data_IF_160034294629
#
_entry.id   IF_160034294629
#
_cell.length_a   1.000
_cell.length_b   1.000
_cell.length_c   1.000
_cell.angle_alpha   90.00
_cell.angle_beta   90.00
_cell.angle_gamma   90.00
#
_symmetry.space_group_name_H-M   'P 1'
#
loop_
_entity.id
_entity.type
_entity.pdbx_description
1 polymer ?
#
# COMPACT_ATOMS: atom_id res chain seq x y z
N UNK A 1 -24.64 -14.59 -10.73
CA UNK A 1 -24.13 -15.75 -11.55
C UNK A 1 -22.47 -16.71 -10.90
N UNK A 2 -22.75 -17.17 -9.65
CA UNK A 2 -21.31 -17.67 -9.17
C UNK A 2 -20.45 -17.69 -10.13
N UNK A 3 -19.11 -17.07 -10.08
CA UNK A 3 -17.92 -17.18 -10.74
C UNK A 3 -17.22 -18.41 -10.37
N UNK A 4 -16.81 -19.41 -11.10
CA UNK A 4 -16.62 -20.39 -10.80
C UNK A 4 -14.65 -20.85 -10.53
N UNK A 5 -14.33 -20.87 -9.38
CA UNK A 5 -13.11 -20.34 -9.18
C UNK A 5 -12.26 -21.28 -10.56
N UNK A 6 -10.94 -20.50 -10.31
CA UNK A 6 -10.20 -21.27 -11.71
C UNK A 6 -9.28 -22.39 -11.08
N UNK A 7 -9.18 -23.96 -11.66
CA UNK A 7 -8.37 -24.79 -11.11
C UNK A 7 -7.20 -24.34 -10.47
N UNK A 8 -6.73 -24.88 -9.43
CA UNK A 8 -5.40 -24.70 -8.81
C UNK A 8 -3.98 -24.72 -9.68
N UNK A 9 -4.21 -25.56 -10.81
CA UNK A 9 -3.25 -25.48 -11.23
C UNK A 9 -2.82 -24.42 -12.53
N UNK A 10 -4.15 -23.80 -13.13
CA UNK A 10 -4.34 -22.09 -13.74
C UNK A 10 -4.19 -21.26 -12.76
N UNK A 11 -4.22 -21.30 -11.72
CA UNK A 11 -4.05 -20.37 -10.79
C UNK A 11 -2.78 -20.17 -10.27
N UNK A 12 -1.58 -21.12 -10.06
CA UNK A 12 -0.49 -21.24 -9.79
C UNK A 12 0.22 -21.22 -10.97
N UNK A 13 -0.23 -21.17 -11.93
CA UNK A 13 0.72 -20.81 -13.14
C UNK A 13 0.37 -19.42 -13.57
N UNK A 14 -0.43 -18.92 -13.13
CA UNK A 14 -0.75 -16.71 -13.29
C UNK A 14 0.54 -16.82 -12.16
N UNK A 15 -0.13 -17.27 -10.78
CA UNK A 15 1.21 -16.54 -9.68
C UNK A 15 2.40 -16.90 -10.06
N UNK A 16 3.02 -17.79 -10.52
CA UNK A 16 4.34 -17.75 -10.85
C UNK A 16 4.58 -16.70 -11.88
N UNK A 17 3.89 -17.02 -12.91
CA UNK A 17 4.35 -15.82 -14.37
C UNK A 17 3.99 -14.38 -13.63
N UNK A 18 3.00 -14.24 -12.56
CA UNK A 18 3.18 -12.90 -12.33
C UNK A 18 4.30 -13.01 -11.65
N UNK A 19 4.71 -13.60 -10.61
CA UNK A 19 5.77 -13.00 -9.44
C UNK A 19 7.57 -13.26 -10.49
N UNK A 20 7.35 -14.06 -11.11
CA UNK A 20 8.73 -13.89 -12.44
C UNK A 20 8.78 -12.50 -13.15
N UNK A 21 7.45 -12.01 -13.02
CA UNK A 21 7.75 -10.38 -13.55
C UNK A 21 7.90 -9.09 -13.01
N UNK A 22 8.22 -9.55 -11.77
CA UNK A 22 7.96 -8.24 -10.22
C UNK A 22 9.85 -8.47 -10.60
N UNK A 23 10.32 -6.99 -10.30
CA UNK A 23 12.00 -6.48 -10.59
C UNK A 23 11.57 -6.63 -8.99
N UNK A 24 12.69 -7.28 -8.44
CA UNK A 24 13.31 -7.35 -7.32
C UNK A 24 13.83 -5.73 -6.63
N UNK A 25 14.23 -5.27 -7.36
CA UNK A 25 15.00 -3.71 -7.12
C UNK A 25 13.85 -2.62 -7.06
N UNK A 26 12.40 -2.74 -7.94
CA UNK A 26 11.87 -2.18 -7.37
C UNK A 26 10.59 -2.59 -6.32
N UNK A 27 11.33 -3.93 -5.94
CA UNK A 27 10.32 -4.37 -4.47
C UNK A 27 10.47 -3.69 -3.49
N UNK A 28 10.09 -4.13 -2.18
CA UNK A 28 10.12 -4.63 -0.54
C UNK A 28 11.88 -4.10 -0.81
N UNK A 29 12.57 -4.99 -0.81
CA UNK A 29 14.02 -4.47 -0.93
C UNK A 29 14.90 -3.33 -1.21
N UNK A 30 14.06 -2.63 -2.54
CA UNK A 30 14.34 -1.74 -3.15
C UNK A 30 14.08 -0.54 -2.21
N UNK A 31 12.54 -0.52 -1.80
CA UNK A 31 12.27 0.17 -1.06
C UNK A 31 12.66 0.34 0.70
N UNK A 32 13.17 -0.83 1.05
CA UNK A 32 13.76 -0.57 2.16
C UNK A 32 15.58 -0.20 1.97
N UNK A 33 16.16 -0.41 0.93
CA UNK A 33 17.29 0.44 0.62
C UNK A 33 17.31 1.98 0.31
N UNK A 34 16.07 2.28 -0.23
CA UNK A 34 15.90 3.42 -0.28
C UNK A 34 15.45 3.97 1.12
N UNK A 35 15.09 3.65 2.07
CA UNK A 35 14.53 4.06 3.71
C UNK A 35 15.89 4.74 4.37
N UNK A 36 17.07 3.41 3.89
CA UNK A 36 18.39 3.42 4.83
C UNK A 36 19.04 4.91 4.39
N UNK A 37 19.21 4.91 2.54
CA UNK A 37 19.61 6.18 2.51
C UNK A 37 19.32 7.10 2.62
N UNK A 38 17.99 7.51 2.75
CA UNK A 38 16.98 8.82 3.13
C UNK A 38 17.02 8.82 4.61
N UNK A 39 17.39 8.06 5.95
CA UNK A 39 17.69 7.75 7.35
C UNK A 39 19.23 8.67 7.47
N UNK A 40 20.14 8.31 6.33
CA UNK A 40 22.06 8.34 6.87
C UNK A 40 21.85 9.80 6.44
N UNK A 41 21.31 10.59 6.00
CA UNK A 41 21.37 12.03 5.06
C UNK A 41 20.11 12.80 5.70
N UNK A 42 20.81 13.56 6.56
CA UNK A 42 19.72 15.35 6.87
C UNK A 42 19.39 15.26 5.49
N UNK A 43 17.88 15.35 4.90
CA UNK A 43 16.89 15.72 3.92
C UNK A 43 17.71 17.44 4.01
N UNK A 44 17.92 17.92 3.02
CA UNK A 44 18.31 19.50 2.63
C UNK A 44 18.02 19.75 1.58
N UNK A 45 17.01 19.20 1.01
CA UNK A 45 16.30 19.18 -0.82
C UNK A 45 14.72 19.89 -0.68
N UNK A 46 13.98 20.65 -1.25
CA UNK A 46 12.92 20.83 -1.40
C UNK A 46 11.95 19.82 -0.68
N UNK A 47 11.01 20.51 -0.20
CA UNK A 47 9.75 19.83 0.46
C UNK A 47 8.64 18.94 -0.50
N UNK A 48 8.75 19.43 -1.93
CA UNK A 48 7.95 18.06 -3.10
C UNK A 48 9.05 17.45 -3.59
N UNK A 49 10.61 17.40 -2.97
CA UNK A 49 11.63 15.90 -3.73
C UNK A 49 11.57 15.17 -2.10
N UNK A 50 11.16 15.54 -1.56
CA UNK A 50 10.96 14.87 -0.02
C UNK A 50 9.55 14.15 -0.31
N UNK A 51 8.41 14.97 -0.37
CA UNK A 51 7.47 14.20 -0.72
C UNK A 51 7.31 13.51 -2.10
N UNK A 52 8.16 13.45 -2.99
CA UNK A 52 8.27 12.22 -4.07
C UNK A 52 9.13 11.01 -3.67
N UNK A 53 10.36 11.24 -2.82
CA UNK A 53 11.05 10.30 -2.65
C UNK A 53 10.16 9.36 -1.46
N UNK A 54 9.30 9.83 -0.07
CA UNK A 54 8.71 9.18 0.36
C UNK A 54 7.72 8.65 -0.28
N UNK A 55 6.99 8.87 -0.85
CA UNK A 55 5.69 7.91 -1.69
C UNK A 55 6.73 7.11 -2.45
N UNK A 56 7.88 7.13 -2.97
CA UNK A 56 8.68 6.05 -3.87
C UNK A 56 8.89 5.23 -3.05
N UNK A 57 9.32 5.20 -1.72
CA UNK A 57 9.72 4.38 -0.84
C UNK A 57 8.55 3.93 0.20
N UNK A 58 7.67 4.83 0.16
CA UNK A 58 6.46 3.43 0.85
C UNK A 58 5.63 2.80 -0.35
N UNK A 59 5.76 3.28 -1.56
CA UNK A 59 5.10 2.12 -2.85
C UNK A 59 6.22 1.26 -2.63
N UNK A 60 7.61 1.40 -3.06
CA UNK A 60 8.24 0.22 -3.16
C UNK A 60 8.04 -0.82 -0.92
N UNK A 61 8.31 -0.06 -0.62
CA UNK A 61 8.65 -1.60 0.62
C UNK A 61 7.38 -1.88 1.09
N UNK A 62 5.99 -0.77 1.21
CA UNK A 62 5.18 -1.63 1.65
C UNK A 62 3.95 -1.78 1.04
N UNK A 63 3.91 -1.01 0.24
CA UNK A 63 2.68 -1.19 -1.19
C UNK A 63 2.88 -2.32 -1.58
N UNK A 64 4.26 -3.13 -2.33
CA UNK A 64 3.67 -3.97 -3.22
C UNK A 64 3.48 -5.04 -2.21
N UNK A 65 3.71 -5.00 -0.91
CA UNK A 65 3.38 -6.34 -0.13
C UNK A 65 1.53 -6.24 -0.42
N UNK A 66 0.90 -5.22 -0.16
CA UNK A 66 -0.42 -5.41 -0.48
C UNK A 66 -0.92 -5.30 -1.33
N UNK A 67 -0.14 -5.10 -2.36
CA UNK A 67 -0.53 -5.03 -4.01
C UNK A 67 -0.27 -6.65 -4.06
N UNK A 68 0.61 -7.90 -3.94
CA UNK A 68 1.20 -8.83 -4.08
C UNK A 68 -0.01 -9.80 -3.29
N UNK A 69 -0.31 -8.95 -2.06
CA UNK A 69 -1.30 -10.03 -1.92
C UNK A 69 -2.95 -10.10 -2.38
N UNK A 70 -3.72 -8.64 -2.31
CA UNK A 70 -4.52 -8.60 -3.27
C UNK A 70 -4.37 -8.73 -4.57
N UNK A 71 -3.55 -9.15 -5.14
CA UNK A 71 -3.77 -9.96 -6.76
C UNK A 71 -3.73 -11.27 -6.38
N UNK A 72 -2.62 -11.50 -5.32
CA UNK A 72 -2.52 -13.86 -5.25
C UNK A 72 -3.79 -13.84 -4.75
N UNK A 73 -4.68 -13.11 -4.10
CA UNK A 73 -6.21 -13.31 -3.92
C UNK A 73 -6.95 -13.35 -4.99
N UNK A 74 -7.22 -12.18 -5.40
CA UNK A 74 -7.86 -12.06 -7.09
C UNK A 74 -7.67 -13.15 -8.07
N UNK A 75 -6.14 -13.85 -8.37
CA UNK A 75 -5.49 -14.94 -9.03
C UNK A 75 -6.58 -16.10 -8.54
N UNK A 76 -6.62 -16.20 -7.34
CA UNK A 76 -7.31 -17.75 -6.86
C UNK A 76 -8.83 -17.11 -6.59
N UNK A 77 -8.87 -16.24 -6.32
CA UNK A 77 -10.83 -16.00 -6.52
C UNK A 77 -11.33 -16.12 -8.08
N UNK A 78 -10.56 -16.42 -8.70
CA UNK A 78 -10.93 -15.96 -10.44
C UNK A 78 -11.05 -15.01 -11.03
N UNK A 79 -10.64 -13.20 -9.86
CA UNK A 79 -11.36 -12.21 -10.60
C UNK A 79 -10.89 -11.87 -12.51
N UNK A 80 -11.27 -11.30 -12.77
CA UNK A 80 -10.89 -10.78 -14.31
C UNK A 80 -10.23 -9.14 -14.33
N UNK A 81 -9.27 -9.09 -15.58
CA UNK A 81 -8.65 -8.30 -15.70
C UNK A 81 -9.17 -6.64 -14.61
N UNK A 82 -10.31 -6.65 -15.25
CA UNK A 82 -11.07 -4.81 -14.50
C UNK A 82 -10.91 -4.94 -12.84
N UNK A 83 -11.38 -6.46 -12.54
CA UNK A 83 -11.55 -6.63 -11.32
C UNK A 83 -9.83 -6.53 -10.12
N UNK A 84 -8.69 -6.97 -10.87
CA UNK A 84 -7.42 -7.09 -10.53
C UNK A 84 -7.14 -5.64 -10.59
N UNK A 85 -6.95 -5.05 -11.79
CA UNK A 85 -6.93 -3.36 -11.79
C UNK A 85 -7.63 -2.82 -10.54
N UNK A 86 -8.53 -2.77 -10.01
CA UNK A 86 -9.54 -2.52 -9.01
C UNK A 86 -9.12 -3.13 -7.47
N UNK A 87 -8.46 -4.23 -7.55
CA UNK A 87 -7.76 -4.70 -6.37
C UNK A 87 -6.34 -4.10 -5.88
N UNK A 88 -5.98 -3.90 -7.11
CA UNK A 88 -4.46 -3.48 -7.21
C UNK A 88 -4.20 -1.60 -6.63
N UNK A 89 -5.66 -1.17 -7.16
CA UNK A 89 -6.00 0.09 -6.89
C UNK A 89 -6.19 0.19 -4.77
N UNK A 90 -6.81 -0.50 -4.72
CA UNK A 90 -7.28 -0.35 -3.35
C UNK A 90 -5.95 -0.95 -2.54
N UNK A 91 -5.74 -2.14 -3.07
CA UNK A 91 -4.00 -2.47 -2.20
C UNK A 91 -3.63 -1.22 -2.32
N UNK A 92 -2.65 -0.11 -2.87
CA UNK A 92 -2.27 0.88 -3.38
C UNK A 92 -2.83 1.53 -1.88
N UNK A 93 -3.69 2.15 -2.89
CA UNK A 93 -4.41 3.27 -1.18
C UNK A 93 -4.54 2.75 -0.09
N UNK A 94 -4.88 1.32 0.59
CA UNK A 94 -4.79 1.02 2.06
C UNK A 94 -3.34 0.68 2.05
N UNK A 95 -2.37 0.66 1.37
CA UNK A 95 -0.83 0.53 1.48
C UNK A 95 -0.53 1.91 2.32
N UNK A 96 -0.72 2.35 1.61
CA UNK A 96 -0.50 3.89 1.60
C UNK A 96 -1.00 4.87 3.46
N UNK A 97 -2.27 4.41 3.23
CA UNK A 97 -2.92 4.43 4.80
C UNK A 97 -2.61 3.84 5.93
N UNK A 98 -2.11 3.09 5.72
CA UNK A 98 -1.24 1.79 6.47
C UNK A 98 0.19 2.62 7.14
N UNK A 99 0.57 3.08 6.31
CA UNK A 99 1.89 3.48 6.43
C UNK A 99 1.79 4.58 6.87
N UNK A 100 1.25 5.77 6.62
CA UNK A 100 0.71 7.06 7.04
C UNK A 100 0.32 7.18 8.84
N UNK A 101 -0.22 5.94 9.18
CA UNK A 101 -0.95 5.34 10.28
C UNK A 101 0.29 5.26 11.16
N UNK A 102 0.95 4.50 10.62
CA UNK A 102 2.24 3.54 11.34
C UNK A 102 3.04 5.26 11.67
N UNK A 103 3.45 5.60 10.47
CA UNK A 103 4.04 7.15 10.58
C UNK A 103 3.27 8.14 11.99
N UNK A 104 2.33 8.29 11.91
CA UNK A 104 1.47 9.16 12.90
C UNK A 104 1.41 8.25 14.28
N UNK A 105 1.36 7.02 14.37
CA UNK A 105 1.80 6.57 15.67
C UNK A 105 3.34 6.56 16.02
N UNK A 106 4.51 6.39 15.66
CA UNK A 106 5.74 6.62 15.82
C UNK A 106 6.25 8.06 16.50
N UNK A 107 5.19 9.18 15.41
CA UNK A 107 5.77 10.92 15.53
C UNK A 107 4.91 10.74 16.99
N UNK A 108 4.15 10.21 17.65
CA UNK A 108 3.28 10.20 19.30
C UNK A 108 3.91 9.52 19.93
N UNK A 109 4.78 8.43 19.49
CA UNK A 109 5.96 8.25 20.72
C UNK A 109 7.30 9.12 20.63
N UNK A 110 8.11 8.34 21.53
CA UNK A 110 9.44 8.72 22.00
C UNK A 110 10.71 8.89 20.86
N UNK A 111 10.60 8.27 19.99
CA UNK A 111 11.43 8.06 18.34
C UNK A 111 10.96 9.08 17.63
N UNK A 112 10.49 10.30 17.93
CA UNK A 112 10.79 11.84 17.20
C UNK A 112 11.92 12.42 16.88
N UNK A 113 13.36 11.30 16.95
CA UNK A 113 14.40 11.91 16.54
C UNK A 113 15.43 11.61 15.60
N UNK A 114 14.46 10.00 15.08
CA UNK A 114 16.00 9.39 13.97
C UNK A 114 16.15 10.01 13.07
N UNK A 115 15.84 11.30 12.42
CA UNK A 115 15.87 11.86 11.24
C UNK A 115 15.56 11.44 9.86
N UNK A 116 14.59 10.66 10.01
CA UNK A 116 14.03 9.83 8.67
C UNK A 116 12.81 11.05 8.33
N UNK A 117 12.50 10.78 7.10
CA UNK A 117 11.10 10.91 6.37
C UNK A 117 10.28 10.25 6.77
N UNK A 118 9.04 10.96 7.10
CA UNK A 118 8.20 9.99 7.47
C UNK A 118 6.62 11.43 6.44
N UNK A 119 5.41 10.60 6.71
CA UNK A 119 4.58 10.94 6.57
C UNK A 119 4.40 12.95 7.39
N UNK A 120 4.85 12.61 8.60
CA UNK A 120 4.45 13.77 9.55
C UNK A 120 5.18 14.68 9.26
N UNK A 121 6.91 13.82 9.06
CA UNK A 121 7.75 15.33 8.69
C UNK A 121 7.41 15.89 7.34
N UNK A 122 6.96 15.46 6.05
CA UNK A 122 6.92 15.98 5.26
C UNK A 122 5.66 17.13 5.56
N UNK A 123 4.48 16.64 5.48
CA UNK A 123 2.79 17.12 6.10
C UNK A 123 2.63 17.87 7.18
N UNK A 124 3.13 17.46 8.22
CA UNK A 124 2.98 17.84 9.65
C UNK A 124 1.63 17.03 9.77
N UNK A 125 1.43 17.01 11.28
CA UNK A 125 0.37 16.00 11.54
C UNK A 125 -0.72 15.92 10.86
N UNK A 126 -1.40 17.56 10.68
CA UNK A 126 -2.54 17.79 9.96
C UNK A 126 -2.53 17.50 8.62
N UNK A 127 -1.36 17.77 7.98
CA UNK A 127 -1.81 16.72 6.71
C UNK A 127 -1.30 15.67 6.11
N UNK A 128 -1.28 15.12 7.17
CA UNK A 128 -0.89 13.63 7.42
C UNK A 128 -2.14 12.60 7.83
N UNK A 129 -2.85 13.27 8.53
CA UNK A 129 -4.49 13.16 9.36
C UNK A 129 -5.37 13.07 7.66
N UNK A 130 -5.15 14.35 6.93
CA UNK A 130 -6.10 14.37 5.59
C UNK A 130 -5.91 13.69 4.19
N UNK A 131 -4.55 13.19 4.13
CA UNK A 131 -3.94 12.16 3.53
C UNK A 131 -4.66 10.56 3.56
N UNK A 132 -3.97 10.22 5.10
CA UNK A 132 -4.97 8.95 5.85
C UNK A 132 -6.19 8.55 4.85
N UNK A 133 -6.96 9.99 5.46
CA UNK A 133 -8.83 9.78 5.00
C UNK A 133 -9.01 9.91 3.81
N UNK A 134 -8.45 10.76 2.84
CA UNK A 134 -8.36 10.42 1.45
C UNK A 134 -8.05 9.16 0.97
N UNK A 135 -6.92 8.32 1.50
CA UNK A 135 -6.97 6.93 1.24
C UNK A 135 -7.52 5.90 1.53
N UNK A 136 -7.98 5.91 2.63
CA UNK A 136 -9.03 5.55 2.70
C UNK A 136 -10.28 5.39 2.57
N UNK A 137 -10.81 6.65 2.10
CA UNK A 137 -11.77 6.82 1.19
C UNK A 137 -11.67 6.57 -0.02
N UNK A 138 -10.75 6.42 -0.41
CA UNK A 138 -10.43 6.10 -2.13
C UNK A 138 -9.91 4.28 -1.97
N UNK A 139 -9.64 3.91 -1.09
CA UNK A 139 -9.60 2.46 -0.68
C UNK A 139 -11.08 1.71 -0.77
N UNK A 140 -12.13 2.67 0.19
CA UNK A 140 -13.57 2.36 0.13
C UNK A 140 -14.09 1.71 -1.43
N UNK A 141 -13.98 3.33 -1.91
CA UNK A 141 -14.62 3.51 -3.03
C UNK A 141 -14.48 1.96 -4.26
N UNK A 142 -12.98 1.42 -4.37
CA UNK A 142 -12.75 0.32 -4.73
C UNK A 142 -13.31 -0.80 -4.32
N UNK A 143 -13.43 -0.81 -2.77
CA UNK A 143 -14.12 -2.13 -2.13
C UNK A 143 -15.73 -1.80 -2.68
N UNK A 144 -16.07 -0.76 -2.78
CA UNK A 144 -17.29 -0.88 -3.66
C UNK A 144 -17.64 -1.22 -4.54
N UNK A 145 -16.85 -0.91 -5.53
CA UNK A 145 -17.02 -1.89 -6.96
C UNK A 145 -17.23 -3.25 -6.70
N UNK A 146 -16.76 -4.30 -5.84
CA UNK A 146 -17.01 -5.29 -5.79
C UNK A 146 -18.52 -5.91 -5.16
N UNK A 147 -19.16 -4.67 -4.57
CA UNK A 147 -20.26 -4.64 -4.47
C UNK A 147 -20.86 -5.65 -3.13
N UNK A 148 -21.35 -7.30 -2.61
CA UNK A 148 -21.50 -7.70 -1.71
C UNK A 148 -20.57 -8.49 -1.20
N UNK A 149 -19.59 -8.84 -2.14
CA UNK A 149 -18.29 -9.52 -2.80
C UNK A 149 -17.06 -8.68 -1.60
N UNK A 150 -17.16 -7.52 -1.83
CA UNK A 150 -16.19 -6.61 -1.18
C UNK A 150 -16.69 -6.25 0.24
N UNK A 151 -17.32 -6.94 1.18
CA UNK A 151 -18.00 -6.81 2.15
C UNK A 151 -16.37 -7.05 3.26
N UNK A 152 -16.01 -8.28 2.94
CA UNK A 152 -14.26 -8.38 3.60
C UNK A 152 -13.66 -7.00 3.21
N UNK A 153 -13.28 -6.81 2.28
CA UNK A 153 -12.11 -5.45 2.22
C UNK A 153 -12.38 -4.17 2.64
N UNK A 154 -14.06 -4.36 2.93
CA UNK A 154 -14.69 -2.63 3.67
C UNK A 154 -14.48 -3.37 5.12
N UNK A 155 -14.49 -4.24 5.53
CA UNK A 155 -14.08 -4.44 7.06
C UNK A 155 -12.60 -4.91 7.18
N UNK A 156 -11.92 -4.91 6.36
CA UNK A 156 -10.31 -5.11 5.97
C UNK A 156 -9.73 -3.06 6.80
N UNK A 157 -10.86 -2.41 5.62
CA UNK A 157 -10.35 -1.17 5.73
C UNK A 157 -11.02 -0.41 7.06
N UNK A 158 -12.01 -0.94 7.40
CA UNK A 158 -12.37 -0.36 8.93
C UNK A 158 -11.71 -0.74 10.53
N UNK A 159 -10.89 -1.72 10.18
CA UNK A 159 -9.65 -2.33 11.29
C UNK A 159 -8.56 -0.99 11.37
N UNK A 160 -8.14 -0.73 10.37
CA UNK A 160 -7.20 1.05 10.18
C UNK A 160 -8.13 2.12 10.20
N UNK A 161 -8.81 2.31 10.43
CA UNK A 161 -9.60 3.78 10.15
C UNK A 161 -10.34 3.64 11.57
N UNK A 162 -9.92 2.69 12.88
CA UNK A 162 -10.68 3.11 14.15
C UNK A 162 -9.79 2.56 15.08
N UNK A 163 -8.42 2.60 15.05
CA UNK A 163 -7.80 2.08 15.91
C UNK A 163 -6.67 3.48 16.24
#
# INVERSE_FOLDING_TARGET
>A
MEKKAPSTLSAMKKLLAWAANQPSSLGMAGGQALELAMSEQSWSGPLCEAEDALRRMESMKTGCLFEAAARMGGIVGGASEPEMDELSRLARHFGLAFQIRDDMEDAAGQDSGSGRITAVSVWGLEGAHDRFDSSIAAARRCAESFGEAGSRLRDLIDLISFA
#
